data_IF_073119237906
#
_entry.id   IF_073119237906
#
_cell.length_a   1.000
_cell.length_b   1.000
_cell.length_c   1.000
_cell.angle_alpha   90.00
_cell.angle_beta   90.00
_cell.angle_gamma   90.00
#
_symmetry.space_group_name_H-M   'P 1'
#
loop_
_entity.id
_entity.type
_entity.pdbx_description
1 polymer ?
#
# COMPACT_ATOMS: atom_id res chain seq x y z
N UNK A 1 -3.63 -20.79 27.43
CA UNK A 1 -4.29 -19.30 28.40
C UNK A 1 -3.01 -18.48 28.10
N UNK A 2 -3.73 -17.57 27.47
CA UNK A 2 -3.19 -16.21 27.91
C UNK A 2 -2.11 -15.52 27.32
N UNK A 3 -2.03 -14.15 26.51
CA UNK A 3 -2.52 -13.25 26.19
C UNK A 3 -1.40 -12.12 25.26
N UNK A 4 -1.73 -11.76 24.06
CA UNK A 4 -0.91 -11.02 23.56
C UNK A 4 -1.67 -9.72 23.55
N UNK A 5 -1.11 -8.29 23.84
CA UNK A 5 -1.19 -7.08 23.45
C UNK A 5 0.23 -6.32 22.25
N UNK A 6 -0.16 -6.36 20.82
CA UNK A 6 0.84 -5.68 20.16
C UNK A 6 0.12 -5.09 19.04
N UNK A 7 -0.40 -4.43 19.56
CA UNK A 7 -1.60 -3.27 18.11
C UNK A 7 -0.80 -2.89 17.15
N UNK A 8 -0.33 -3.10 16.29
CA UNK A 8 -0.36 -2.23 14.99
C UNK A 8 -1.44 -2.03 14.18
N UNK A 9 -1.89 -0.83 14.38
CA UNK A 9 -3.03 -0.07 13.51
C UNK A 9 -3.09 -0.42 11.99
N UNK A 10 -4.15 -1.31 11.63
CA UNK A 10 -4.76 -0.93 10.16
C UNK A 10 -5.97 -0.67 10.13
N UNK A 11 -6.23 0.57 9.95
CA UNK A 11 -7.26 1.14 9.94
C UNK A 11 -7.59 0.96 8.25
N UNK A 12 -8.88 -0.28 8.04
CA UNK A 12 -9.28 0.07 6.92
C UNK A 12 -10.58 -0.31 7.33
N UNK A 13 -11.59 0.62 6.08
CA UNK A 13 -12.66 1.29 6.63
C UNK A 13 -13.75 0.31 6.15
N UNK A 14 -15.14 0.68 7.60
CA UNK A 14 -15.88 -0.14 7.19
C UNK A 14 -16.53 -0.34 5.98
N UNK A 15 -16.62 -1.80 5.26
CA UNK A 15 -17.97 -2.30 4.17
C UNK A 15 -18.50 -1.97 4.98
N UNK A 16 -20.37 -1.35 4.70
CA UNK A 16 -21.33 -1.64 5.60
C UNK A 16 -21.88 -2.30 4.02
N UNK A 17 -22.46 -4.28 4.24
CA UNK A 17 -23.20 -4.33 3.27
C UNK A 17 -24.64 -4.71 4.22
N UNK A 18 -25.55 -3.70 4.02
CA UNK A 18 -26.95 -4.53 3.80
C UNK A 18 -28.05 -3.85 3.51
N UNK A 19 -29.11 -4.46 1.97
CA UNK A 19 -30.27 -4.31 1.70
C UNK A 19 -30.91 -3.75 2.18
N UNK A 20 -31.63 -2.75 0.96
CA UNK A 20 -33.35 -2.39 0.71
C UNK A 20 -33.83 -3.65 1.46
N UNK A 21 -35.01 -3.54 2.44
CA UNK A 21 -36.36 -3.76 1.88
C UNK A 21 -37.24 -3.03 2.70
N UNK A 22 -38.48 -2.60 2.90
CA UNK A 22 -39.62 -1.61 2.69
C UNK A 22 -40.33 -1.96 4.23
N UNK A 23 -41.60 -0.82 4.42
CA UNK A 23 -42.38 -1.07 5.57
C UNK A 23 -42.96 0.43 6.10
N UNK A 24 -43.41 1.21 5.59
CA UNK A 24 -44.88 1.72 6.04
C UNK A 24 -45.24 2.45 6.53
N UNK A 25 -46.03 3.53 6.84
CA UNK A 25 -46.60 3.75 7.61
C UNK A 25 -46.45 4.80 9.17
N UNK A 26 -47.39 6.20 8.76
CA UNK A 26 -47.29 6.39 10.24
C UNK A 26 -47.38 8.67 9.89
N UNK A 27 -48.77 8.91 9.42
CA UNK A 27 -48.71 10.34 9.74
C UNK A 27 -48.47 11.73 10.35
N UNK A 28 -48.68 12.39 9.16
CA UNK A 28 -48.99 13.79 9.50
C UNK A 28 -49.03 14.26 11.07
N UNK A 29 -48.25 15.56 10.95
CA UNK A 29 -48.88 17.00 11.67
C UNK A 29 -48.48 18.24 10.77
N UNK A 30 -49.87 18.41 10.39
CA UNK A 30 -50.08 19.93 10.13
C UNK A 30 -49.71 21.30 10.88
N UNK A 31 -48.28 22.22 10.55
CA UNK A 31 -48.99 23.62 11.39
C UNK A 31 -48.17 24.17 11.38
N UNK A 32 -47.48 25.20 9.87
CA UNK A 32 -47.95 26.80 9.96
C UNK A 32 -47.55 27.49 11.18
N UNK A 33 -46.64 28.57 11.01
CA UNK A 33 -46.40 29.43 11.07
C UNK A 33 -45.36 30.23 10.67
N UNK A 34 -45.48 30.68 9.51
CA UNK A 34 -45.85 32.63 10.06
C UNK A 34 -44.18 33.11 9.64
N UNK A 35 -44.33 33.69 8.55
CA UNK A 35 -42.96 34.52 7.71
C UNK A 35 -43.00 35.76 9.11
N UNK A 36 -41.58 36.19 9.44
CA UNK A 36 -41.35 37.70 10.03
C UNK A 36 -40.59 37.84 8.97
N UNK A 37 -40.34 38.62 8.10
CA UNK A 37 -39.62 39.74 7.34
C UNK A 37 -39.10 40.68 8.24
N UNK A 38 -37.98 40.96 8.50
CA UNK A 38 -36.95 42.01 8.69
C UNK A 38 -35.93 41.93 8.21
N UNK A 39 -35.59 43.07 7.56
CA UNK A 39 -35.00 43.66 6.20
C UNK A 39 -33.39 43.56 6.94
N UNK A 40 -32.38 43.21 6.09
CA UNK A 40 -31.07 43.62 6.85
C UNK A 40 -30.18 43.77 5.65
N UNK A 41 -29.48 44.59 5.16
CA UNK A 41 -28.70 44.93 4.12
C UNK A 41 -27.35 44.42 4.40
N UNK A 42 -27.00 43.29 3.20
CA UNK A 42 -25.68 42.85 3.67
C UNK A 42 -24.76 42.43 2.72
N UNK A 43 -23.52 42.98 1.77
CA UNK A 43 -22.76 42.95 0.58
C UNK A 43 -21.58 41.69 1.19
N UNK A 44 -21.76 40.86 0.24
CA UNK A 44 -20.66 39.96 0.27
C UNK A 44 -20.71 39.11 -0.71
N UNK A 45 -19.66 38.98 -1.65
CA UNK A 45 -19.63 38.16 -2.96
C UNK A 45 -19.37 36.27 -2.20
N UNK A 46 -19.03 35.35 -2.11
CA UNK A 46 -19.08 34.62 -1.95
C UNK A 46 -18.11 33.87 -2.91
N UNK A 47 -16.66 33.46 -2.54
CA UNK A 47 -15.98 32.86 -2.72
C UNK A 47 -15.48 32.27 -1.49
N UNK A 48 -15.68 31.36 -0.85
CA UNK A 48 -14.76 30.44 0.15
C UNK A 48 -14.13 29.63 -0.58
N UNK A 49 -12.85 30.29 -1.02
CA UNK A 49 -11.39 29.64 -0.47
C UNK A 49 -11.31 28.93 -0.38
N UNK A 50 -11.18 27.86 -1.17
CA UNK A 50 -10.88 26.27 -0.35
C UNK A 50 -9.88 26.19 -0.02
N UNK A 51 -10.05 25.99 1.31
CA UNK A 51 -8.85 25.88 2.28
C UNK A 51 -8.30 24.75 2.10
N UNK A 52 -7.67 24.63 1.38
CA UNK A 52 -6.16 23.56 1.54
C UNK A 52 -5.86 23.01 2.72
N UNK A 53 -6.51 22.12 3.32
CA UNK A 53 -5.80 21.41 4.84
C UNK A 53 -4.67 21.03 4.65
N UNK A 54 -3.85 22.27 5.02
CA UNK A 54 -2.66 22.09 5.39
C UNK A 54 -2.55 20.87 6.48
N UNK A 55 -2.56 19.75 6.07
CA UNK A 55 -1.84 18.80 6.98
C UNK A 55 -0.48 18.69 7.30
N UNK A 56 -0.08 19.17 8.50
CA UNK A 56 0.95 19.36 9.14
C UNK A 56 0.94 18.03 9.86
N UNK A 57 1.62 16.82 9.33
CA UNK A 57 1.69 15.37 9.53
C UNK A 57 2.46 14.59 9.15
N UNK A 58 3.89 15.07 9.11
CA UNK A 58 5.12 14.75 9.02
C UNK A 58 5.21 13.34 8.40
N UNK A 59 4.64 13.10 7.10
CA UNK A 59 5.31 12.07 6.39
C UNK A 59 6.24 12.54 5.19
N UNK A 60 6.89 12.34 4.94
CA UNK A 60 7.81 13.11 3.43
C UNK A 60 6.93 12.93 2.52
N UNK A 61 6.68 14.10 1.59
CA UNK A 61 6.20 13.53 0.13
C UNK A 61 7.36 12.94 -0.75
N UNK A 62 7.15 11.48 -0.34
CA UNK A 62 7.76 10.92 -1.19
C UNK A 62 7.17 11.19 -3.29
N UNK A 63 8.22 11.49 -3.88
CA UNK A 63 8.32 12.00 -5.09
C UNK A 63 7.47 10.69 -5.96
N UNK A 64 6.21 11.12 -6.12
CA UNK A 64 4.88 9.46 -7.23
C UNK A 64 5.54 10.04 -8.36
N UNK A 65 5.84 9.09 -9.23
CA UNK A 65 5.81 9.33 -11.11
C UNK A 65 4.74 9.41 -11.06
N UNK A 66 4.06 10.01 -11.51
CA UNK A 66 2.69 10.28 -12.27
C UNK A 66 2.74 10.16 -13.94
N UNK A 67 1.54 9.21 -14.45
CA UNK A 67 1.42 9.00 -15.82
C UNK A 67 2.44 8.64 -17.05
N UNK A 68 3.27 7.75 -16.03
CA UNK A 68 4.54 7.22 -16.50
C UNK A 68 4.11 5.56 -17.11
N UNK A 69 3.75 4.70 -18.27
CA UNK A 69 2.69 3.81 -18.34
C UNK A 69 4.24 2.74 -18.10
N UNK A 70 4.21 1.55 -17.32
CA UNK A 70 5.19 0.50 -17.37
C UNK A 70 5.51 0.27 -18.54
N UNK A 71 7.28 -0.02 -18.35
CA UNK A 71 7.74 0.06 -19.97
C UNK A 71 8.72 -1.56 -19.16
N UNK A 72 8.44 -2.36 -19.93
CA UNK A 72 9.31 -3.77 -19.52
C UNK A 72 10.62 -3.82 -19.86
N UNK A 73 11.83 -4.48 -18.69
CA UNK A 73 12.58 -4.86 -19.41
C UNK A 73 12.92 -5.86 -20.49
N UNK A 74 14.08 -5.65 -20.59
CA UNK A 74 14.64 -6.77 -21.55
C UNK A 74 14.44 -8.26 -21.30
N UNK A 75 15.04 -8.24 -19.98
CA UNK A 75 15.11 -9.26 -18.62
C UNK A 75 13.87 -9.73 -17.92
N UNK A 76 13.70 -10.77 -17.71
CA UNK A 76 12.43 -11.39 -16.65
C UNK A 76 13.14 -11.98 -15.50
N UNK A 77 12.57 -11.62 -13.86
CA UNK A 77 13.47 -13.07 -13.13
C UNK A 77 12.36 -13.97 -13.65
N UNK A 78 12.63 -14.80 -13.27
CA UNK A 78 12.71 -16.50 -12.88
C UNK A 78 12.70 -17.17 -11.34
N UNK A 79 11.85 -17.02 -11.01
CA UNK A 79 11.50 -17.58 -9.57
C UNK A 79 10.90 -19.42 -9.47
N UNK A 80 11.65 -20.22 -9.49
CA UNK A 80 11.76 -21.85 -9.21
C UNK A 80 11.10 -22.20 -7.75
N UNK A 81 10.02 -22.40 -7.90
CA UNK A 81 9.59 -23.45 -6.29
C UNK A 81 8.83 -24.43 -7.01
N UNK A 82 8.81 -25.16 -5.17
CA UNK A 82 8.59 -26.66 -5.44
C UNK A 82 7.08 -26.68 -5.89
N UNK A 83 5.92 -25.71 -5.97
CA UNK A 83 4.81 -25.66 -6.87
C UNK A 83 4.60 -24.85 -8.08
N UNK A 84 5.40 -24.72 -8.98
CA UNK A 84 5.69 -24.15 -10.16
C UNK A 84 6.58 -22.88 -10.38
N UNK A 85 6.92 -21.93 -11.82
CA UNK A 85 7.49 -21.16 -11.95
C UNK A 85 6.44 -20.17 -11.87
N UNK A 86 7.13 -18.76 -11.37
CA UNK A 86 6.42 -17.63 -11.48
C UNK A 86 7.40 -16.96 -12.23
N UNK A 87 6.90 -15.99 -13.39
CA UNK A 87 8.16 -15.04 -14.17
C UNK A 87 7.50 -13.78 -13.70
N UNK A 88 8.60 -12.96 -13.68
CA UNK A 88 7.98 -11.64 -13.28
C UNK A 88 9.10 -10.67 -14.27
N UNK A 89 8.07 -9.74 -14.82
CA UNK A 89 8.78 -8.67 -15.73
C UNK A 89 9.23 -7.41 -15.12
N UNK A 90 10.43 -7.06 -15.16
CA UNK A 90 11.06 -5.97 -14.42
C UNK A 90 10.39 -4.49 -14.93
N UNK A 91 9.77 -3.79 -14.21
CA UNK A 91 9.80 -1.95 -14.49
C UNK A 91 10.97 -1.02 -14.26
N UNK A 92 11.79 -0.77 -15.36
CA UNK A 92 13.47 0.07 -14.67
C UNK A 92 12.80 1.23 -15.25
N UNK A 93 11.58 1.87 -15.65
CA UNK A 93 11.35 3.15 -15.87
C UNK A 93 10.43 3.96 -14.64
N UNK A 94 10.18 2.70 -13.89
CA UNK A 94 9.32 3.06 -12.49
C UNK A 94 10.18 3.36 -11.20
N UNK A 95 10.84 2.37 -11.30
CA UNK A 95 11.43 1.86 -9.93
C UNK A 95 13.05 1.28 -10.74
N UNK A 96 13.93 2.14 -11.14
CA UNK A 96 15.33 2.33 -11.80
C UNK A 96 16.07 1.35 -10.77
N UNK A 97 16.12 2.17 -9.44
CA UNK A 97 17.45 1.49 -8.35
C UNK A 97 16.46 -0.15 -7.77
N UNK A 98 15.64 -0.01 -7.38
CA UNK A 98 14.91 -1.09 -7.26
C UNK A 98 15.14 -2.55 -8.09
N UNK A 99 14.78 -2.17 -9.46
CA UNK A 99 14.65 -2.89 -10.05
C UNK A 99 16.40 -3.66 -10.61
N UNK A 100 17.67 -2.51 -10.55
CA UNK A 100 18.94 -2.47 -10.34
C UNK A 100 19.32 -3.51 -9.28
N UNK A 101 18.66 -3.19 -8.41
CA UNK A 101 19.33 -4.00 -7.01
C UNK A 101 18.65 -5.52 -7.00
N UNK A 102 17.57 -5.81 -7.38
CA UNK A 102 16.85 -6.98 -7.78
C UNK A 102 17.67 -7.60 -8.64
N UNK A 103 18.07 -6.96 -9.72
CA UNK A 103 19.01 -8.25 -11.04
C UNK A 103 20.54 -8.05 -9.99
N UNK A 104 20.57 -7.29 -9.63
CA UNK A 104 22.26 -7.73 -8.61
C UNK A 104 21.99 -8.71 -7.77
N UNK A 105 21.55 -8.80 -6.78
CA UNK A 105 21.10 -9.80 -5.64
C UNK A 105 20.50 -11.26 -6.54
N UNK A 106 19.62 -11.32 -7.78
CA UNK A 106 19.68 -12.72 -8.26
C UNK A 106 20.60 -13.04 -9.02
N UNK A 107 21.50 -12.37 -9.26
CA UNK A 107 22.87 -12.89 -10.33
C UNK A 107 24.21 -13.07 -9.02
N UNK A 108 24.33 -12.70 -7.90
CA UNK A 108 24.79 -13.30 -6.49
C UNK A 108 24.46 -14.91 -6.00
N UNK A 109 23.29 -14.47 -6.43
CA UNK A 109 22.29 -15.98 -5.78
C UNK A 109 21.41 -15.80 -4.34
N UNK A 110 21.35 -14.20 -4.10
CA UNK A 110 21.42 -14.22 -2.67
C UNK A 110 19.77 -14.95 -2.38
N UNK A 111 18.45 -14.83 -3.43
CA UNK A 111 17.37 -15.40 -3.60
C UNK A 111 17.17 -16.95 -3.09
N UNK A 112 18.59 -17.94 -3.78
CA UNK A 112 18.28 -19.17 -3.30
C UNK A 112 17.98 -19.67 -1.90
N UNK A 113 16.99 -20.49 -1.95
CA UNK A 113 16.74 -21.34 -0.93
C UNK A 113 15.78 -20.08 0.22
N UNK A 114 15.93 -19.08 -0.03
CA UNK A 114 14.63 -18.42 0.64
C UNK A 114 13.64 -18.48 0.92
N UNK A 115 12.95 -18.17 1.53
CA UNK A 115 11.34 -18.85 1.54
C UNK A 115 10.39 -17.32 1.44
N UNK A 116 8.95 -18.07 0.76
CA UNK A 116 7.86 -16.90 1.02
C UNK A 116 7.57 -16.71 2.28
N UNK A 117 8.42 -16.38 3.60
CA UNK A 117 7.42 -16.24 4.64
C UNK A 117 6.56 -15.95 5.63
N UNK A 118 6.02 -15.18 4.81
CA UNK A 118 4.55 -14.43 4.97
C UNK A 118 3.41 -14.18 3.69
N UNK A 119 2.54 -14.90 4.08
CA UNK A 119 1.06 -15.14 3.57
C UNK A 119 0.32 -14.56 3.62
N UNK A 120 -0.55 -13.73 3.78
CA UNK A 120 -1.64 -12.63 4.52
C UNK A 120 -3.03 -13.37 3.32
N UNK A 121 -3.81 -14.24 3.91
CA UNK A 121 -4.99 -14.44 3.17
C UNK A 121 -5.81 -13.15 2.95
N UNK A 122 -5.90 -12.46 3.82
CA UNK A 122 -6.75 -11.30 3.63
C UNK A 122 -6.73 -10.57 2.47
N UNK A 123 -5.21 -9.51 2.19
CA UNK A 123 -4.61 -9.17 1.41
C UNK A 123 -4.71 -9.49 -0.21
N UNK A 124 -4.28 -11.08 -0.14
CA UNK A 124 -3.93 -12.19 -1.31
C UNK A 124 -2.16 -11.59 -1.44
N UNK A 125 -1.68 -11.54 -0.59
CA UNK A 125 -0.19 -10.98 -0.51
C UNK A 125 0.99 -12.31 -0.26
N UNK A 126 1.53 -12.35 -0.80
CA UNK A 126 3.08 -13.28 -0.48
C UNK A 126 4.40 -12.76 -0.34
N UNK A 127 4.97 -12.53 0.53
CA UNK A 127 5.98 -11.70 0.70
C UNK A 127 7.39 -12.36 1.10
N UNK A 128 8.24 -12.36 0.34
CA UNK A 128 9.51 -13.29 0.29
C UNK A 128 11.30 -12.17 0.21
N UNK A 129 11.87 -13.73 -0.23
CA UNK A 129 13.60 -12.55 -0.37
C UNK A 129 13.94 -12.49 0.72
N UNK A 130 13.58 -12.72 2.05
CA UNK A 130 14.22 -12.84 3.22
C UNK A 130 15.44 -13.42 3.13
N UNK A 131 16.84 -13.25 3.38
CA UNK A 131 18.13 -13.85 3.69
C UNK A 131 17.69 -14.46 5.57
N UNK A 132 16.99 -14.45 6.45
CA UNK A 132 16.96 -15.16 7.90
C UNK A 132 16.02 -16.44 7.44
N UNK A 133 15.38 -16.04 6.23
CA UNK A 133 14.64 -17.59 5.74
C UNK A 133 15.03 -18.80 5.83
N UNK A 134 16.52 -18.25 5.26
CA UNK A 134 17.10 -19.43 5.42
C UNK A 134 17.67 -20.81 6.63
N UNK A 135 17.61 -20.01 7.81
CA UNK A 135 17.89 -20.67 8.75
C UNK A 135 16.73 -21.52 9.40
N UNK A 136 16.66 -21.69 10.37
CA UNK A 136 15.23 -22.94 11.27
C UNK A 136 14.51 -21.84 12.27
N UNK A 137 14.84 -20.40 12.66
CA UNK A 137 14.26 -19.53 13.58
C UNK A 137 13.09 -18.63 12.90
N UNK A 138 11.49 -19.23 12.49
CA UNK A 138 10.81 -18.43 11.66
C UNK A 138 10.62 -16.90 12.61
N UNK A 139 10.92 -16.64 13.96
CA UNK A 139 10.91 -15.82 14.95
C UNK A 139 11.82 -14.62 13.86
N UNK A 140 12.66 -14.46 13.14
CA UNK A 140 13.35 -13.72 12.72
C UNK A 140 13.28 -13.10 10.99
N UNK A 141 12.17 -13.97 10.52
CA UNK A 141 11.76 -14.06 9.30
C UNK A 141 10.82 -12.35 9.26
N UNK A 142 11.21 -11.83 7.90
CA UNK A 142 11.06 -10.52 8.00
C UNK A 142 11.54 -9.48 8.43
N UNK A 143 12.67 -9.76 9.19
CA UNK A 143 13.24 -9.01 9.67
C UNK A 143 14.97 -8.81 9.03
N UNK A 144 15.28 -9.86 8.06
CA UNK A 144 16.71 -9.75 7.64
C UNK A 144 16.84 -8.77 6.35
N UNK A 145 18.38 -8.06 5.85
CA UNK A 145 17.97 -7.40 4.79
C UNK A 145 19.77 -7.71 4.01
N UNK A 146 19.71 -7.62 2.97
CA UNK A 146 20.53 -7.83 1.93
C UNK A 146 22.04 -7.04 2.80
N UNK A 147 23.50 -7.21 2.67
CA UNK A 147 24.60 -6.16 2.80
C UNK A 147 24.76 -4.90 2.23
N UNK A 148 23.58 -4.88 1.39
CA UNK A 148 23.24 -3.28 0.55
C UNK A 148 22.51 -2.17 1.31
N UNK A 149 23.23 -0.86 1.06
CA UNK A 149 22.47 0.13 1.96
C UNK A 149 20.65 0.11 1.44
N UNK A 150 19.81 0.48 2.20
CA UNK A 150 18.46 0.35 1.67
C UNK A 150 18.36 1.74 0.20
N UNK A 151 17.21 1.50 0.31
CA UNK A 151 17.45 2.38 -1.00
C UNK A 151 15.90 2.98 -1.01
N UNK A 152 15.96 4.46 -1.47
CA UNK A 152 15.04 5.66 -1.40
C UNK A 152 13.91 4.83 -2.07
N UNK A 153 12.60 5.91 -1.67
CA UNK A 153 11.55 5.27 -2.32
C UNK A 153 11.18 5.63 -3.44
N UNK A 154 11.00 4.49 -4.45
CA UNK A 154 10.60 4.50 -5.84
C UNK A 154 9.02 4.64 -6.06
N UNK A 155 7.94 5.79 -5.75
CA UNK A 155 6.48 5.13 -5.42
C UNK A 155 6.53 5.50 -7.11
N UNK A 156 4.93 5.08 -7.83
CA UNK A 156 4.23 5.13 -9.15
C UNK A 156 3.15 5.13 -8.63
N UNK A 157 2.46 5.89 -9.52
CA UNK A 157 0.92 5.95 -10.26
C UNK A 157 0.19 4.88 -10.07
N UNK A 158 0.74 3.63 -10.36
CA UNK A 158 0.62 2.70 -10.78
C UNK A 158 -0.25 1.41 -9.65
N UNK A 159 -1.46 0.95 -9.57
CA UNK A 159 -2.05 0.61 -8.92
C UNK A 159 -1.54 -1.01 -8.85
N UNK A 160 -1.66 -1.16 -6.96
CA UNK A 160 -1.26 -2.86 -6.76
C UNK A 160 -2.15 -3.37 -7.12
N UNK A 161 -2.67 -4.08 -8.40
CA UNK A 161 -3.47 -5.08 -8.48
C UNK A 161 -2.94 -6.37 -9.01
N UNK A 162 -3.56 -7.51 -8.57
CA UNK A 162 -3.11 -8.94 -8.48
C UNK A 162 -2.03 -9.15 -9.76
N UNK A 163 -1.31 -9.89 -8.89
CA UNK A 163 0.13 -10.04 -9.98
C UNK A 163 1.03 -8.94 -10.31
N UNK A 164 1.28 -7.62 -9.63
CA UNK A 164 2.09 -6.56 -9.42
C UNK A 164 2.87 -7.15 -8.37
N UNK A 165 3.99 -6.72 -8.21
CA UNK A 165 5.27 -7.09 -7.66
C UNK A 165 6.00 -5.55 -7.17
N UNK A 166 6.01 -5.73 -5.63
CA UNK A 166 6.43 -4.19 -4.90
C UNK A 166 7.60 -4.93 -3.90
N UNK A 167 8.76 -4.01 -3.83
CA UNK A 167 9.46 -3.86 -2.42
C UNK A 167 8.61 -3.75 -1.62
N UNK A 168 9.03 -4.89 -0.52
CA UNK A 168 8.83 -4.34 0.76
C UNK A 168 9.21 -3.34 1.91
N UNK A 169 9.29 -2.50 2.84
CA UNK A 169 9.75 -1.60 3.66
C UNK A 169 9.40 -1.89 5.10
N UNK A 170 10.31 -1.29 6.05
CA UNK A 170 9.73 -0.87 7.05
C UNK A 170 9.18 0.57 7.25
N UNK A 171 8.79 0.76 8.53
CA UNK A 171 8.65 2.25 8.68
C UNK A 171 8.65 3.52 8.20
N UNK A 172 10.24 3.30 7.71
CA UNK A 172 11.02 4.28 7.19
C UNK A 172 10.55 4.14 5.62
N UNK A 173 10.00 5.09 4.68
CA UNK A 173 9.76 5.27 3.00
C UNK A 173 11.23 4.65 2.48
N UNK A 174 12.25 4.80 2.47
CA UNK A 174 13.55 4.49 2.23
C UNK A 174 14.29 3.79 3.04
N UNK A 175 13.58 2.71 3.59
CA UNK A 175 13.94 1.56 3.86
C UNK A 175 13.91 -0.12 3.45
N UNK A 176 13.48 0.72 1.93
CA UNK A 176 13.14 -0.87 0.88
C UNK A 176 14.79 -1.62 0.72
N UNK A 177 14.93 -2.17 0.85
CA UNK A 177 16.31 -3.43 0.73
C UNK A 177 16.02 -4.55 -0.48
N UNK A 178 15.77 -5.71 0.00
CA UNK A 178 15.75 -7.10 -0.68
C UNK A 178 14.46 -7.46 -0.85
N UNK A 179 13.68 -7.65 0.05
CA UNK A 179 12.28 -7.78 -0.02
C UNK A 179 11.27 -7.70 -0.63
N UNK A 180 10.31 -8.71 -1.02
CA UNK A 180 9.53 -7.92 -1.98
C UNK A 180 8.13 -8.72 -1.72
N UNK A 181 7.16 -8.53 -2.15
CA UNK A 181 5.53 -8.99 -2.44
C UNK A 181 5.05 -9.15 -4.09
#
# INVERSE_FOLDING_TARGET
MNNYPGELVAETETWRTDRSCGGRTGVASLLLCLIVLLSGVGCGGDMTETKDFDDDGGVAKANVTKGVKPEADREAAVVETEFGMIVIELYPNLAPKMVGRFKKLVGEGFYNGTAFHRVDPRTGVIQGGDPNSLNNDPFDDGMGGSDEPDLPAEFSDVPFERGVVGAARARDVDSANCQFY
#
